data_IF_485828557965
#
_entry.id   IF_485828557965
#
_cell.length_a   1.000
_cell.length_b   1.000
_cell.length_c   1.000
_cell.angle_alpha   90.00
_cell.angle_beta   90.00
_cell.angle_gamma   90.00
#
_symmetry.space_group_name_H-M   'P 1'
#
loop_
_entity.id
_entity.type
_entity.pdbx_description
1 polymer ?
#
# COMPACT_ATOMS: atom_id res chain seq x y z
N UNK A 1 12.23 61.78 3.46
CA UNK A 1 12.41 61.13 3.89
C UNK A 1 11.59 59.96 4.24
N UNK A 2 10.14 60.60 4.00
CA UNK A 2 8.91 59.45 3.71
C UNK A 2 8.33 58.70 2.69
N UNK A 3 9.05 59.44 1.20
CA UNK A 3 8.86 58.75 0.45
C UNK A 3 10.12 57.62 0.06
N UNK A 4 11.34 57.67 0.96
CA UNK A 4 12.47 56.09 0.84
C UNK A 4 11.93 55.48 1.74
N UNK A 5 11.15 55.31 2.93
CA UNK A 5 10.59 54.88 3.44
C UNK A 5 9.85 53.80 3.16
N UNK A 6 8.73 54.59 2.44
CA UNK A 6 7.81 53.58 1.43
C UNK A 6 8.03 52.59 0.98
N UNK A 7 9.28 53.10 -0.10
CA UNK A 7 9.58 52.22 -1.04
C UNK A 7 10.62 50.98 -0.34
N UNK A 8 11.15 51.31 0.52
CA UNK A 8 11.58 50.49 1.52
C UNK A 8 10.86 49.02 1.49
N UNK A 9 9.72 49.95 2.50
CA UNK A 9 8.29 48.87 3.04
C UNK A 9 7.99 48.11 1.79
N UNK A 10 8.18 49.13 0.79
CA UNK A 10 7.18 48.04 -0.32
C UNK A 10 8.10 47.11 -1.04
N UNK A 11 9.31 47.49 -1.14
CA UNK A 11 10.09 46.08 -1.93
C UNK A 11 10.65 45.05 -0.89
N UNK A 12 10.67 45.04 1.07
CA UNK A 12 10.25 44.39 1.75
C UNK A 12 9.37 43.41 1.74
N UNK A 13 8.03 43.59 1.49
CA UNK A 13 6.82 43.47 1.19
C UNK A 13 6.42 42.40 0.28
N UNK A 14 7.33 43.43 -1.18
CA UNK A 14 7.43 41.92 -2.17
C UNK A 14 8.61 40.68 -1.54
N UNK A 15 9.78 40.94 -1.42
CA UNK A 15 10.36 39.95 -1.28
C UNK A 15 9.35 38.77 -0.20
N UNK A 16 9.08 39.19 1.03
CA UNK A 16 7.98 38.11 1.68
C UNK A 16 7.21 37.29 0.92
N UNK A 17 6.51 38.34 0.07
CA UNK A 17 5.59 37.82 -0.97
C UNK A 17 5.85 36.57 -2.05
N UNK A 18 6.91 36.85 -2.16
CA UNK A 18 8.00 36.07 -3.19
C UNK A 18 8.31 34.65 -2.40
N UNK A 19 9.01 35.31 -1.23
CA UNK A 19 9.29 34.00 -0.17
C UNK A 19 8.01 32.96 -0.24
N UNK A 20 6.95 33.37 0.83
CA UNK A 20 5.94 32.83 0.36
C UNK A 20 5.48 32.39 -0.39
N UNK A 21 5.23 32.70 -1.67
CA UNK A 21 5.09 31.49 -2.61
C UNK A 21 6.03 30.58 -3.26
N UNK A 22 7.06 30.77 -2.90
CA UNK A 22 8.17 30.13 -2.98
C UNK A 22 8.06 29.01 -1.97
N UNK A 23 7.60 28.92 -0.80
CA UNK A 23 7.49 28.04 -0.04
C UNK A 23 6.05 27.06 -0.82
N UNK A 24 4.87 28.16 -0.96
CA UNK A 24 3.35 27.60 -1.25
C UNK A 24 3.37 26.49 -2.50
N UNK A 25 4.26 26.99 -3.59
CA UNK A 25 4.50 26.72 -5.31
C UNK A 25 5.50 25.51 -5.09
N UNK A 26 6.37 25.70 -3.91
CA UNK A 26 7.29 24.45 -4.25
C UNK A 26 6.04 23.21 -4.02
N UNK A 27 6.27 22.25 -4.61
CA UNK A 27 5.56 20.93 -4.46
C UNK A 27 6.29 19.97 -3.61
N UNK A 28 6.01 20.55 -2.18
CA UNK A 28 6.65 20.36 -1.01
C UNK A 28 6.00 19.22 -0.51
N UNK A 29 6.35 18.05 -1.13
CA UNK A 29 6.50 16.38 -0.58
C UNK A 29 4.69 15.81 -0.09
N UNK A 30 3.66 16.59 0.19
CA UNK A 30 2.72 16.35 0.44
C UNK A 30 1.67 16.06 -0.83
N UNK A 31 1.93 16.65 -1.76
CA UNK A 31 1.26 16.03 -3.01
C UNK A 31 2.18 14.93 -3.88
N UNK A 32 3.48 15.09 -4.23
CA UNK A 32 4.36 14.40 -4.44
C UNK A 32 3.67 13.04 -4.15
N UNK A 33 3.41 11.50 -4.88
CA UNK A 33 3.16 10.44 -4.90
C UNK A 33 4.79 10.09 -4.46
N UNK A 34 4.84 9.26 -3.99
CA UNK A 34 5.99 8.47 -3.11
C UNK A 34 6.30 8.20 -4.08
N UNK A 35 8.06 7.97 -4.18
CA UNK A 35 8.44 6.84 -5.26
C UNK A 35 8.04 5.79 -5.31
N UNK A 36 8.23 5.10 -6.07
CA UNK A 36 7.22 3.98 -6.47
C UNK A 36 7.35 2.69 -5.61
N UNK A 37 8.46 2.64 -4.68
CA UNK A 37 8.82 1.37 -3.77
C UNK A 37 8.81 1.91 -2.06
N UNK A 38 7.92 3.23 -1.86
CA UNK A 38 7.83 4.14 -1.31
C UNK A 38 5.87 4.10 -0.50
N UNK A 39 5.79 3.75 0.70
CA UNK A 39 4.55 4.46 1.25
C UNK A 39 4.22 5.43 1.74
N UNK A 40 3.66 6.07 1.58
CA UNK A 40 3.07 7.50 2.55
C UNK A 40 2.52 6.91 3.99
N UNK A 41 3.07 7.60 5.23
CA UNK A 41 2.20 7.36 6.08
C UNK A 41 1.13 8.87 6.24
N UNK A 42 0.01 8.55 6.40
CA UNK A 42 -1.20 9.47 6.41
C UNK A 42 -1.10 10.60 7.48
N UNK A 43 -0.83 10.18 8.57
CA UNK A 43 -0.64 10.58 9.66
C UNK A 43 0.78 11.59 10.27
N UNK A 44 1.82 10.62 9.59
CA UNK A 44 3.41 11.44 9.88
C UNK A 44 3.87 12.20 8.91
N UNK A 45 2.63 11.93 7.25
CA UNK A 45 3.03 12.85 6.16
C UNK A 45 4.51 12.31 5.72
N UNK A 46 5.39 11.37 5.81
CA UNK A 46 6.25 10.79 5.76
C UNK A 46 6.18 9.23 4.71
N UNK A 47 6.96 9.50 3.15
CA UNK A 47 6.91 8.37 2.83
C UNK A 47 8.21 7.93 3.30
N UNK A 48 8.39 6.25 3.81
CA UNK A 48 9.02 5.22 4.05
C UNK A 48 8.64 3.96 2.94
N UNK A 49 10.01 3.07 2.74
CA UNK A 49 10.10 2.01 2.49
C UNK A 49 9.25 1.08 3.11
N UNK A 50 8.86 -0.11 2.59
CA UNK A 50 7.71 -0.98 3.76
C UNK A 50 8.99 -2.04 4.39
N UNK A 51 8.91 -2.22 5.43
CA UNK A 51 9.82 -2.74 6.22
C UNK A 51 10.62 -4.39 5.43
N UNK A 52 11.26 -5.09 5.56
CA UNK A 52 11.61 -6.14 5.45
C UNK A 52 11.30 -7.34 5.21
N UNK A 53 10.79 -8.00 4.83
CA UNK A 53 9.96 -9.52 4.85
C UNK A 53 10.70 -10.05 6.09
N UNK A 54 9.80 -10.21 7.49
CA UNK A 54 10.35 -10.95 8.57
C UNK A 54 10.84 -12.56 8.42
N UNK A 55 12.44 -12.74 8.77
CA UNK A 55 12.97 -14.18 8.79
C UNK A 55 12.16 -15.42 9.03
N UNK A 56 10.59 -15.17 9.86
CA UNK A 56 10.27 -16.12 10.19
C UNK A 56 8.80 -16.20 8.68
N UNK A 57 8.44 -15.54 8.40
CA UNK A 57 8.16 -15.63 7.22
C UNK A 57 7.98 -16.55 6.39
N UNK A 58 7.54 -17.30 5.92
CA UNK A 58 7.26 -18.60 4.96
C UNK A 58 6.32 -18.09 4.02
N UNK A 59 6.74 -18.09 2.88
CA UNK A 59 5.59 -17.84 1.59
C UNK A 59 4.73 -19.31 1.95
N UNK A 60 3.62 -19.32 1.54
CA UNK A 60 3.08 -20.62 0.72
C UNK A 60 3.37 -21.19 0.00
N UNK A 61 3.20 -22.44 -1.20
CA UNK A 61 3.84 -22.75 -2.19
C UNK A 61 3.08 -22.34 -3.35
N UNK A 62 3.49 -22.10 -4.84
CA UNK A 62 2.73 -21.70 -5.58
C UNK A 62 1.32 -22.09 -6.00
N UNK A 63 0.95 -22.99 -5.40
CA UNK A 63 -0.26 -23.63 -6.00
C UNK A 63 -1.38 -22.92 -4.92
N UNK A 64 -0.74 -22.79 -3.62
CA UNK A 64 -2.10 -22.09 -2.60
C UNK A 64 -2.06 -21.13 -2.75
N UNK A 65 -3.43 -20.31 -2.08
CA UNK A 65 -3.21 -18.82 -2.06
C UNK A 65 -2.64 -18.61 -0.91
N UNK A 66 -2.18 -16.74 -0.82
CA UNK A 66 -1.11 -16.34 -0.32
C UNK A 66 -1.68 -16.43 1.44
N UNK A 67 -2.94 -16.31 1.21
CA UNK A 67 -3.12 -16.57 2.62
C UNK A 67 -3.09 -18.18 3.40
N UNK A 68 -2.73 -19.27 2.35
CA UNK A 68 -2.22 -20.53 3.15
C UNK A 68 -1.15 -20.33 4.02
N UNK A 69 -1.17 -21.43 5.03
CA UNK A 69 0.34 -21.98 5.38
C UNK A 69 1.23 -21.94 4.46
N UNK A 70 2.70 -22.17 4.69
CA UNK A 70 3.81 -22.62 4.05
C UNK A 70 3.43 -24.10 4.06
N UNK A 71 3.07 -24.71 5.08
CA UNK A 71 3.09 -26.55 4.70
C UNK A 71 1.64 -26.96 4.15
N UNK A 72 0.80 -25.96 3.09
CA UNK A 72 -0.50 -26.75 2.93
C UNK A 72 -0.25 -27.89 2.03
N UNK A 73 -0.76 -28.95 2.09
CA UNK A 73 -0.93 -30.13 1.15
C UNK A 73 -1.30 -29.66 -0.16
N UNK A 74 -0.64 -30.78 -1.22
CA UNK A 74 -1.55 -30.32 -2.67
C UNK A 74 -2.92 -30.22 -2.92
N UNK A 75 -3.37 -30.02 -3.63
CA UNK A 75 -5.03 -30.30 -4.11
C UNK A 75 -4.97 -31.78 -4.09
N UNK A 76 -6.31 -31.92 -3.71
CA UNK A 76 -6.88 -33.43 -4.32
C UNK A 76 -7.10 -33.48 -5.62
N UNK A 77 -6.84 -34.21 -6.45
CA UNK A 77 -7.53 -34.34 -7.85
C UNK A 77 -9.28 -33.80 -7.87
N UNK A 78 -9.33 -33.05 -8.41
CA UNK A 78 -10.61 -32.65 -8.93
C UNK A 78 -11.61 -33.58 -9.10
N UNK A 79 -13.02 -33.89 -8.10
CA UNK A 79 -13.64 -34.82 -8.62
C UNK A 79 -14.48 -34.65 -9.83
N UNK A 80 -14.87 -35.94 -10.55
CA UNK A 80 -15.44 -35.83 -11.71
C UNK A 80 -16.92 -35.11 -11.73
N UNK A 81 -17.41 -34.65 -10.83
CA UNK A 81 -18.76 -34.05 -10.91
C UNK A 81 -18.95 -32.26 -10.50
N UNK A 82 -17.46 -31.75 -9.72
CA UNK A 82 -17.13 -30.81 -9.55
C UNK A 82 -16.69 -30.09 -10.87
N UNK A 83 -17.33 -28.80 -10.91
CA UNK A 83 -17.08 -27.70 -11.98
C UNK A 83 -15.99 -27.04 -11.98
N UNK A 84 -15.30 -26.85 -10.48
CA UNK A 84 -13.78 -25.92 -10.01
C UNK A 84 -13.05 -26.94 -9.53
N UNK A 85 -11.71 -26.42 -9.40
CA UNK A 85 -10.77 -27.17 -8.70
C UNK A 85 -10.80 -27.28 -7.05
N UNK A 86 -10.37 -27.92 -6.74
CA UNK A 86 -10.09 -27.76 -5.11
C UNK A 86 -9.46 -26.47 -4.65
N UNK A 87 -10.32 -25.65 -3.91
CA UNK A 87 -9.94 -24.37 -3.37
C UNK A 87 -9.92 -24.50 -1.41
N UNK A 88 -8.42 -23.82 -1.22
CA UNK A 88 -8.28 -23.92 0.32
C UNK A 88 -8.85 -23.34 1.35
N UNK A 89 -9.79 -23.26 2.69
CA UNK A 89 -10.35 -22.94 3.16
C UNK A 89 -9.29 -22.80 4.78
N UNK A 90 -9.28 -21.20 4.83
CA UNK A 90 -8.25 -21.02 5.64
C UNK A 90 -9.03 -21.35 6.97
N UNK A 91 -10.13 -21.09 7.30
CA UNK A 91 -11.20 -21.62 8.29
C UNK A 91 -11.10 -22.76 8.85
N UNK A 92 -11.29 -23.52 7.50
CA UNK A 92 -11.16 -25.04 8.34
C UNK A 92 -9.80 -26.00 8.15
N UNK A 93 -8.52 -25.17 7.10
CA UNK A 93 -7.40 -25.35 7.18
C UNK A 93 -7.34 -27.15 6.26
N UNK A 94 -8.08 -27.17 5.35
CA UNK A 94 -8.34 -28.21 3.89
C UNK A 94 -9.13 -27.54 2.97
N UNK A 95 -8.82 -28.59 1.53
CA UNK A 95 -9.00 -28.31 0.38
C UNK A 95 -10.68 -28.96 0.68
N UNK A 96 -11.52 -27.76 -0.19
CA UNK A 96 -12.67 -28.09 -0.88
C UNK A 96 -13.24 -27.62 -2.01
N UNK A 97 -14.71 -27.99 -2.58
CA UNK A 97 -15.19 -27.38 -3.58
C UNK A 97 -16.35 -26.28 -3.19
N UNK A 98 -16.26 -25.38 -4.20
CA UNK A 98 -17.29 -24.17 -3.97
C UNK A 98 -18.91 -24.64 -4.86
N UNK A 99 -19.77 -25.36 -4.03
CA UNK A 99 -21.17 -25.20 -4.73
C UNK A 99 -21.97 -24.60 -4.07
N UNK A 100 -22.37 -22.90 -4.87
CA UNK A 100 -23.56 -22.72 -4.87
C UNK A 100 -23.70 -21.17 -4.02
N UNK A 101 -21.96 -21.46 -3.66
CA UNK A 101 -21.40 -20.53 -3.06
C UNK A 101 -20.65 -20.92 -1.38
N UNK A 102 -21.43 -21.80 -1.41
CA UNK A 102 -21.13 -23.02 -0.19
C UNK A 102 -19.45 -23.33 -0.57
N UNK A 103 -18.55 -23.09 0.56
CA UNK A 103 -17.71 -24.46 0.10
C UNK A 103 -17.95 -25.33 1.40
N UNK A 104 -17.34 -26.41 0.31
CA UNK A 104 -17.59 -28.30 0.89
C UNK A 104 -16.10 -28.82 1.26
N UNK A 105 -16.15 -29.12 2.40
CA UNK A 105 -14.46 -29.75 2.47
C UNK A 105 -14.54 -31.39 1.48
N UNK A 106 -13.80 -31.78 1.31
CA UNK A 106 -12.82 -32.78 0.27
C UNK A 106 -12.77 -33.88 1.29
#
# INVERSE_FOLDING_TARGET
MIRFARRMAAAIAVVFVLIATAVLTRPGIAAAECAPNMSRNPTTLECKMPPPVPDWYRAPPPYAPMYAPPDVPPPPPTPPWAKTDPVWSNGFQRWGIVIGGAWVPL
#
